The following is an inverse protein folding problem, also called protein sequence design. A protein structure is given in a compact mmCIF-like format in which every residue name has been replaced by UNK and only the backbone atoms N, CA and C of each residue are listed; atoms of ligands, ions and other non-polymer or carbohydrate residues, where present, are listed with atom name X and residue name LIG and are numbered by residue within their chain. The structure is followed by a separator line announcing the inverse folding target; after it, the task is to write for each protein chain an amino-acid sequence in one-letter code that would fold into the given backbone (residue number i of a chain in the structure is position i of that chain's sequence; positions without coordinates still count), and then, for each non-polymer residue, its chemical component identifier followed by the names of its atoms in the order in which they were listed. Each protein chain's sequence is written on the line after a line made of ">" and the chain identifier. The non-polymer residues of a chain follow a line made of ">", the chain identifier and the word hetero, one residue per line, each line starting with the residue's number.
data_IF_427075738951
#
_entry.id   IF_427075738951
#
_cell.length_a   1.000
_cell.length_b   1.000
_cell.length_c   1.000
_cell.angle_alpha   90.00
_cell.angle_beta   90.00
_cell.angle_gamma   90.00
#
_symmetry.space_group_name_H-M   'P 1'
#
loop_
_entity.id
_entity.type
_entity.pdbx_description
1 polymer ?
#
# COMPACT_ATOMS: atom_id res chain seq x y z
N UNK A 1 -9.46 -22.67 0.43
CA UNK A 1 -7.60 -22.88 0.17
C UNK A 1 -7.51 -23.55 -1.22
N UNK A 2 -7.18 -22.41 -1.82
CA UNK A 2 -6.32 -22.52 -3.09
C UNK A 2 -4.51 -23.17 -2.53
N UNK A 3 -4.27 -24.60 -3.21
CA UNK A 3 -2.73 -24.89 -3.24
C UNK A 3 -2.32 -23.87 -3.62
N UNK A 4 -1.28 -22.64 -2.47
CA UNK A 4 -0.28 -21.83 -3.45
C UNK A 4 0.72 -22.73 -4.39
N UNK A 5 0.84 -21.93 -5.50
CA UNK A 5 2.08 -22.67 -6.65
C UNK A 5 2.66 -22.33 -6.19
N UNK A 6 3.60 -22.97 -6.63
CA UNK A 6 4.90 -22.93 -6.63
C UNK A 6 6.12 -21.50 -6.43
N UNK A 7 4.92 -20.71 -7.92
CA UNK A 7 5.35 -20.11 -8.31
C UNK A 7 5.18 -18.33 -7.41
N UNK A 8 3.87 -18.71 -6.77
CA UNK A 8 3.71 -17.97 -5.49
C UNK A 8 4.70 -17.71 -4.71
N UNK A 9 4.83 -18.65 -4.23
CA UNK A 9 5.39 -19.14 -3.17
C UNK A 9 6.69 -18.46 -2.99
N UNK A 10 7.64 -18.77 -4.45
CA UNK A 10 8.97 -18.22 -4.92
C UNK A 10 9.07 -16.49 -5.02
N UNK A 11 7.54 -15.76 -5.77
CA UNK A 11 7.76 -14.94 -5.90
C UNK A 11 7.59 -14.02 -4.34
N UNK A 12 6.83 -14.38 -3.71
CA UNK A 12 6.41 -13.79 -2.34
C UNK A 12 8.07 -13.69 -1.36
N UNK A 13 8.51 -14.90 -1.50
CA UNK A 13 10.42 -14.99 -1.09
C UNK A 13 11.22 -14.16 -1.28
N UNK A 14 11.12 -13.91 -2.79
CA UNK A 14 11.94 -12.70 -3.29
C UNK A 14 11.65 -11.43 -3.21
N UNK A 15 10.12 -10.71 -2.88
CA UNK A 15 9.59 -9.84 -2.44
C UNK A 15 10.39 -9.53 -0.91
N UNK A 16 10.17 -10.41 -0.28
CA UNK A 16 11.04 -10.51 1.43
C UNK A 16 11.77 -10.52 1.57
N UNK A 17 12.86 -10.96 0.25
CA UNK A 17 13.93 -10.59 0.91
C UNK A 17 14.43 -8.68 0.01
N UNK A 18 14.18 -8.57 -0.94
CA UNK A 18 14.22 -7.55 -1.75
C UNK A 18 14.05 -6.53 -0.80
N UNK A 19 12.48 -6.39 0.00
CA UNK A 19 12.05 -5.36 0.89
C UNK A 19 13.02 -5.91 2.94
N UNK A 20 13.71 -7.49 3.20
CA UNK A 20 14.63 -7.10 3.78
C UNK A 20 15.53 -6.73 3.76
N UNK A 21 16.47 -6.25 2.58
CA UNK A 21 17.49 -5.07 2.42
C UNK A 21 17.09 -3.42 2.99
N UNK A 22 15.64 -3.45 3.29
CA UNK A 22 15.71 -1.65 4.04
C UNK A 22 16.28 -1.74 5.01
N UNK A 23 17.46 -0.49 5.44
CA UNK A 23 18.32 -0.49 6.33
C UNK A 23 17.38 0.45 7.36
N UNK A 24 16.55 0.95 7.30
CA UNK A 24 15.17 1.12 8.10
C UNK A 24 14.20 0.52 8.68
N UNK A 25 14.16 0.45 9.93
CA UNK A 25 13.34 0.01 10.66
C UNK A 25 12.02 0.50 11.63
N UNK A 26 10.93 -0.19 11.24
CA UNK A 26 9.88 -0.43 12.60
C UNK A 26 10.02 -0.85 13.51
N UNK A 27 9.11 -0.61 14.91
CA UNK A 27 8.64 -1.52 15.89
C UNK A 27 7.55 -2.06 15.57
N UNK A 28 6.74 -3.22 15.74
CA UNK A 28 5.87 -3.87 16.16
C UNK A 28 5.78 -4.91 17.46
N UNK A 29 5.42 -4.54 17.96
CA UNK A 29 4.94 -5.61 19.38
C UNK A 29 6.49 -6.02 19.81
N UNK A 30 7.00 -5.14 20.14
CA UNK A 30 8.40 -4.95 20.83
C UNK A 30 9.11 -5.77 19.74
N UNK A 31 9.25 -5.66 18.70
CA UNK A 31 10.36 -6.23 17.75
C UNK A 31 10.76 -5.65 16.50
N UNK A 32 11.96 -5.08 16.27
CA UNK A 32 12.17 -4.08 15.07
C UNK A 32 12.02 -5.20 13.33
N UNK A 33 11.52 -4.89 12.77
CA UNK A 33 11.35 -5.43 11.50
C UNK A 33 12.10 -4.21 10.35
N UNK A 34 12.42 -4.45 9.31
CA UNK A 34 12.36 -3.65 8.15
C UNK A 34 11.99 -2.99 7.59
N UNK A 35 11.62 -1.87 7.38
CA UNK A 35 10.33 -1.02 7.09
C UNK A 35 9.57 -1.43 6.36
N UNK A 36 10.23 -1.74 4.84
CA UNK A 36 9.11 -1.97 3.53
C UNK A 36 8.73 -3.57 4.17
N UNK A 37 9.70 -4.62 4.44
CA UNK A 37 9.01 -5.38 4.90
C UNK A 37 7.66 -5.82 6.04
N UNK A 38 8.00 -5.10 6.83
CA UNK A 38 6.67 -4.89 7.72
C UNK A 38 5.05 -4.36 6.89
N UNK A 39 5.40 -3.25 6.12
CA UNK A 39 4.24 -2.77 5.16
C UNK A 39 3.77 -3.87 4.38
N UNK A 40 4.86 -4.67 3.75
CA UNK A 40 4.30 -5.41 2.87
C UNK A 40 3.37 -6.53 3.33
N UNK A 41 4.02 -6.90 4.87
CA UNK A 41 3.34 -8.07 5.62
C UNK A 41 1.71 -7.54 5.84
N UNK A 42 1.56 -6.02 6.71
CA UNK A 42 0.39 -5.46 7.09
C UNK A 42 -0.58 -5.21 5.70
N UNK A 43 -0.22 -5.25 4.24
CA UNK A 43 -0.45 -5.35 3.16
C UNK A 43 -1.28 -6.74 3.07
N UNK A 44 -0.77 -7.37 3.03
CA UNK A 44 -1.14 -9.02 2.90
C UNK A 44 -2.31 -9.53 3.93
N UNK A 45 -1.89 -8.96 5.14
CA UNK A 45 -2.88 -9.54 6.11
C UNK A 45 -4.21 -8.19 5.95
N UNK A 46 -3.90 -7.46 6.14
CA UNK A 46 -5.08 -6.55 5.20
C UNK A 46 -5.99 -6.75 4.04
N UNK A 47 -5.28 -7.70 3.18
CA UNK A 47 -6.13 -8.12 2.06
C UNK A 47 -6.50 -9.52 2.09
N UNK A 48 -6.35 -10.19 3.30
CA UNK A 48 -7.26 -11.35 3.93
C UNK A 48 -8.29 -10.90 4.76
N UNK A 49 -8.15 -9.65 5.71
CA UNK A 49 -9.16 -9.77 6.10
C UNK A 49 -10.36 -8.48 5.39
N UNK A 50 -10.08 -7.87 3.91
CA UNK A 50 -11.07 -7.03 3.46
C UNK A 50 -11.51 -8.11 1.95
N UNK A 51 -10.74 -9.17 1.56
CA UNK A 51 -11.02 -9.60 0.08
C UNK A 51 -10.19 -10.90 0.00
N UNK A 52 -10.22 -11.86 0.92
CA UNK A 52 -10.17 -13.36 1.49
C UNK A 52 -9.90 -13.97 0.07
N UNK A 53 -11.15 -13.62 -1.32
CA UNK A 53 -11.09 -14.57 -2.35
C UNK A 53 -10.44 -13.19 -3.46
N UNK A 54 -8.90 -12.35 -2.92
CA UNK A 54 -8.54 -12.12 -4.41
C UNK A 54 -8.30 -12.47 -5.03
N UNK A 55 -7.64 -12.31 -6.54
CA UNK A 55 -7.16 -12.95 -7.11
C UNK A 55 -5.73 -12.88 -6.90
N UNK A 56 -4.38 -13.91 -7.78
CA UNK A 56 -3.48 -13.75 -7.04
C UNK A 56 -2.51 -13.05 -7.54
N UNK A 57 -3.09 -12.06 -8.91
CA UNK A 57 -2.40 -10.96 -9.34
C UNK A 57 -2.68 -9.22 -8.43
N UNK A 58 -3.57 -9.48 -7.46
CA UNK A 58 -4.12 -8.66 -6.51
C UNK A 58 -2.77 -9.06 -5.24
N UNK A 59 -2.94 -10.23 -5.15
CA UNK A 59 -2.45 -11.13 -3.64
C UNK A 59 -0.39 -10.10 -4.03
N UNK A 60 0.06 -10.83 -5.08
CA UNK A 60 1.49 -10.22 -5.50
C UNK A 60 1.21 -9.02 -5.67
N UNK A 61 0.40 -7.90 -5.84
CA UNK A 61 0.36 -6.74 -6.17
C UNK A 61 0.47 -6.41 -5.20
N UNK A 62 -0.33 -6.08 -4.14
CA UNK A 62 -0.42 -6.19 -2.49
C UNK A 62 1.00 -6.15 -1.90
N UNK A 63 1.34 -7.54 -1.66
CA UNK A 63 2.86 -7.85 -1.31
C UNK A 63 4.06 -7.16 -1.65
N UNK A 64 3.83 -6.75 -3.42
CA UNK A 64 5.24 -5.58 -3.64
C UNK A 64 4.90 -4.24 -3.90
N UNK A 65 4.06 -3.81 -3.35
CA UNK A 65 3.53 -2.18 -3.96
C UNK A 65 4.53 -1.43 -3.42
N UNK A 66 4.98 -1.56 -2.07
CA UNK A 66 6.17 -0.35 -2.15
C UNK A 66 7.62 -1.20 -2.20
N UNK A 67 7.33 -2.06 -2.73
CA UNK A 67 9.16 -2.88 -2.97
C UNK A 67 10.19 -2.28 -3.29
N UNK A 68 11.02 -2.02 -2.53
CA UNK A 68 12.37 -1.46 -2.07
C UNK A 68 12.38 0.00 -2.38
N UNK A 69 10.90 0.60 -1.90
CA UNK A 69 11.03 2.23 -1.75
C UNK A 69 11.90 2.90 -1.27
N UNK A 70 12.50 2.50 -0.16
CA UNK A 70 13.88 3.66 0.29
C UNK A 70 14.76 3.07 -0.43
N UNK A 71 14.97 3.12 -2.06
CA UNK A 71 15.94 3.06 -2.76
C UNK A 71 16.07 4.44 -3.75
N UNK A 72 14.55 4.67 -3.32
CA UNK A 72 14.27 6.33 -3.97
C UNK A 72 13.35 7.26 -3.32
N UNK A 73 14.57 7.91 -2.10
CA UNK A 73 13.65 8.78 -0.72
C UNK A 73 13.36 9.75 -1.32
N UNK A 74 11.88 10.43 -0.63
CA UNK A 74 11.57 11.75 -0.65
C UNK A 74 12.24 12.87 -0.84
N UNK A 75 13.03 12.78 0.32
CA UNK A 75 14.18 14.04 0.25
C UNK A 75 15.52 14.12 -0.63
N UNK A 76 15.24 13.59 -1.96
CA UNK A 76 15.94 13.63 -2.87
C UNK A 76 15.20 14.28 -4.19
N UNK A 77 14.01 14.90 -3.75
CA UNK A 77 12.89 15.82 -4.59
C UNK A 77 13.07 17.24 -4.06
N UNK A 78 12.24 17.94 -4.53
CA UNK A 78 11.89 19.63 -4.56
C UNK A 78 10.67 18.89 -3.71
N UNK A 79 10.74 19.89 -2.31
CA UNK A 79 9.55 19.97 -1.32
C UNK A 79 8.64 21.02 -2.17
N UNK A 80 7.86 20.47 -3.16
CA UNK A 80 6.47 21.14 -3.74
C UNK A 80 6.05 20.21 -4.03
N UNK A 81 4.59 20.58 -4.73
CA UNK A 81 3.89 19.76 -5.23
C UNK A 81 3.83 18.91 -6.10
N UNK A 82 4.97 20.08 -7.32
CA UNK A 82 5.05 19.11 -8.55
C UNK A 82 6.35 18.38 -7.90
N UNK A 83 7.37 18.52 -6.93
CA UNK A 83 8.62 17.34 -7.01
C UNK A 83 7.87 16.59 -6.28
N UNK A 84 6.98 16.59 -5.11
CA UNK A 84 6.13 15.01 -4.64
C UNK A 84 4.89 14.56 -6.06
N UNK A 85 4.58 15.10 -6.88
CA UNK A 85 3.89 14.06 -7.74
C UNK A 85 5.02 13.60 -8.80
N UNK A 86 6.20 14.34 -9.08
CA UNK A 86 7.19 13.62 -9.69
C UNK A 86 7.99 12.03 -8.95
N UNK A 87 8.27 12.30 -7.58
CA UNK A 87 8.67 11.45 -6.84
C UNK A 87 7.43 10.17 -6.88
N UNK A 88 6.39 10.43 -6.53
CA UNK A 88 5.02 9.55 -6.41
C UNK A 88 5.13 8.65 -7.75
N UNK A 89 5.30 9.48 -9.13
CA UNK A 89 4.81 8.62 -10.20
C UNK A 89 5.95 7.91 -10.83
N UNK A 90 7.41 7.90 -9.90
CA UNK A 90 8.77 7.52 -10.42
C UNK A 90 8.76 6.37 -9.53
N UNK A 91 8.13 6.42 -8.63
CA UNK A 91 8.27 4.93 -7.66
C UNK A 91 7.17 4.31 -7.96
N UNK A 92 6.03 4.76 -8.47
CA UNK A 92 4.97 3.43 -9.42
C UNK A 92 5.56 2.82 -10.24
N UNK A 93 6.40 3.59 -11.44
CA UNK A 93 7.29 2.63 -12.22
C UNK A 93 8.28 1.75 -11.76
N UNK A 94 9.05 2.46 -10.96
CA UNK A 94 9.55 1.40 -10.65
C UNK A 94 9.73 0.56 -8.90
N UNK A 95 8.53 0.32 -8.56
CA UNK A 95 7.45 -1.29 -8.03
C UNK A 95 7.20 -2.11 -8.87
N UNK A 96 6.78 -0.97 -10.17
CA UNK A 96 6.20 -2.09 -11.18
C UNK A 96 7.27 -2.83 -12.12
N UNK A 97 7.95 -2.32 -12.48
CA UNK A 97 9.41 -2.95 -12.86
C UNK A 97 10.04 -3.78 -11.66
N UNK A 98 9.99 -3.58 -10.78
CA UNK A 98 11.00 -4.43 -9.44
C UNK A 98 9.90 -5.64 -9.37
N UNK A 99 8.69 -5.38 -9.18
CA UNK A 99 8.43 -6.67 -8.97
C UNK A 99 7.81 -7.58 -10.35
N UNK A 100 8.04 -6.90 -11.54
CA UNK A 100 8.03 -7.88 -12.71
C UNK A 100 9.25 -8.81 -13.00
N UNK A 101 10.03 -7.91 -12.55
CA UNK A 101 11.90 -8.60 -12.77
C UNK A 101 11.77 -9.84 -11.68
N UNK A 102 11.23 -9.62 -10.23
CA UNK A 102 11.25 -10.68 -9.43
C UNK A 102 10.19 -11.52 -9.90
N UNK A 103 9.06 -11.57 -10.27
CA UNK A 103 8.37 -12.22 -10.75
C UNK A 103 8.70 -13.12 -11.94
N UNK A 104 9.43 -12.80 -13.27
CA UNK A 104 10.00 -13.30 -13.96
C UNK A 104 11.04 -14.37 -13.57
N UNK A 105 11.27 -13.59 -12.52
CA UNK A 105 12.80 -14.72 -11.94
C UNK A 105 12.16 -16.35 -11.34
N UNK A 106 10.65 -15.50 -10.64
CA UNK A 106 9.75 -16.95 -9.89
C UNK A 106 9.36 -17.59 -10.58
N UNK A 107 9.71 -17.44 -12.17
CA UNK A 107 8.69 -18.18 -12.98
C UNK A 107 7.03 -17.87 -13.68
N UNK A 108 6.66 -16.62 -13.60
CA UNK A 108 5.67 -15.81 -13.77
C UNK A 108 5.67 -15.74 -15.77
N UNK A 109 4.59 -16.00 -16.27
CA UNK A 109 4.99 -15.65 -17.98
C UNK A 109 4.50 -13.62 -17.78
N UNK A 110 4.74 -13.43 -19.15
CA UNK A 110 4.89 -11.81 -19.30
C UNK A 110 3.38 -11.51 -18.91
N UNK A 111 1.94 -12.07 -19.27
CA UNK A 111 0.20 -11.81 -18.69
C UNK A 111 0.10 -11.69 -17.61
N UNK A 112 0.92 -12.41 -16.64
CA UNK A 112 0.81 -12.46 -14.89
C UNK A 112 1.50 -11.02 -14.67
N UNK A 113 2.79 -11.01 -15.00
CA UNK A 113 3.71 -9.92 -15.11
C UNK A 113 2.96 -8.30 -15.10
N UNK A 114 2.45 -8.37 -16.52
CA UNK A 114 1.97 -6.98 -16.65
C UNK A 114 0.81 -6.83 -16.01
N UNK A 115 -0.16 -7.64 -15.70
CA UNK A 115 -1.67 -7.20 -14.96
C UNK A 115 -0.88 -6.97 -13.57
N UNK A 116 0.09 -7.55 -12.85
CA UNK A 116 0.59 -6.98 -11.50
C UNK A 116 1.06 -5.83 -11.48
N UNK A 117 2.20 -5.06 -12.85
CA UNK A 117 2.83 -4.41 -13.43
C UNK A 117 1.41 -3.01 -12.94
N UNK A 118 0.51 -3.47 -13.92
CA UNK A 118 -0.31 -2.80 -13.97
C UNK A 118 -1.24 -2.09 -12.71
N UNK A 119 -1.10 -3.04 -11.83
CA UNK A 119 -1.42 -2.80 -10.60
C UNK A 119 -0.91 -2.14 -9.69
N UNK A 120 0.31 -2.59 -9.53
CA UNK A 120 1.74 -2.01 -8.42
C UNK A 120 1.80 -0.50 -9.13
N UNK A 121 1.64 -0.34 -10.81
CA UNK A 121 2.08 1.12 -11.21
C UNK A 121 0.70 2.09 -10.78
N UNK A 122 -0.79 1.37 -10.29
CA UNK A 122 -1.57 2.35 -10.19
C UNK A 122 -2.14 2.60 -11.20
N UNK A 123 -1.96 1.96 -12.32
CA UNK A 123 -2.70 2.29 -13.84
C UNK A 123 -4.25 1.68 -13.58
N UNK A 124 -5.20 2.73 -14.02
CA UNK A 124 -6.72 2.46 -14.25
C UNK A 124 -7.42 2.18 -13.05
N UNK A 125 -6.91 3.45 -11.73
CA UNK A 125 -7.84 3.46 -10.42
C UNK A 125 -9.09 3.93 -10.64
N UNK A 126 -10.11 3.33 -9.65
CA UNK A 126 -11.74 3.40 -10.40
C UNK A 126 -12.12 2.46 -11.94
N UNK A 127 -11.23 2.31 -12.41
CA UNK A 127 -12.29 1.49 -13.48
C UNK A 127 -11.18 0.02 -13.82
N UNK A 128 -10.15 0.12 -13.51
CA UNK A 128 -9.49 -1.57 -13.27
C UNK A 128 -10.01 -2.24 -11.67
N UNK A 129 -10.34 -3.09 -11.82
CA UNK A 129 -11.00 -3.81 -9.90
C UNK A 129 -9.99 -4.24 -9.17
N UNK A 130 -8.81 -5.01 -10.14
CA UNK A 130 -7.85 -4.78 -9.36
C UNK A 130 -6.73 -3.98 -9.02
N UNK A 131 -6.65 -2.76 -9.48
CA UNK A 131 -5.82 -1.29 -9.38
C UNK A 131 -7.08 -0.67 -7.72
N UNK A 132 -7.98 -1.43 -8.18
CA UNK A 132 -9.09 -0.49 -6.96
C UNK A 132 -8.88 -1.47 -6.08
N UNK A 133 -9.16 -2.08 -6.19
CA UNK A 133 -8.73 -3.69 -4.89
C UNK A 133 -7.54 -3.42 -4.13
N UNK A 134 -6.44 -3.01 -4.60
CA UNK A 134 -5.23 -2.44 -4.11
C UNK A 134 -5.55 -1.43 -3.06
N UNK A 135 -5.61 -0.49 -4.08
CA UNK A 135 -5.45 0.88 -3.56
C UNK A 135 -6.33 1.01 -2.29
N UNK A 136 -7.92 0.44 -2.07
CA UNK A 136 -8.80 -0.03 -0.81
C UNK A 136 -8.10 -0.72 0.27
N UNK A 137 -6.93 -1.44 -0.05
CA UNK A 137 -5.62 -2.29 0.90
C UNK A 137 -5.23 -0.98 1.34
N UNK A 138 -4.22 -0.40 0.51
CA UNK A 138 -3.73 0.98 0.74
C UNK A 138 -4.02 1.67 1.60
N UNK A 139 -5.17 2.16 1.53
CA UNK A 139 -5.91 3.32 2.55
C UNK A 139 -6.21 2.81 3.85
N UNK A 140 -6.82 1.93 3.34
CA UNK A 140 -6.64 1.05 5.09
C UNK A 140 -5.51 0.68 6.30
N UNK A 141 -4.77 -0.26 5.34
CA UNK A 141 -3.54 -0.16 5.57
C UNK A 141 -2.55 1.18 6.33
N UNK A 142 -3.03 2.34 5.65
CA UNK A 142 -2.81 3.80 6.32
C UNK A 142 -3.27 3.95 7.06
N UNK A 143 -4.69 4.04 7.33
CA UNK A 143 -5.70 4.37 8.50
C UNK A 143 -4.88 3.75 9.79
N UNK A 144 -5.24 2.14 9.37
CA UNK A 144 -4.79 1.55 10.81
C UNK A 144 -4.01 1.91 11.45
N UNK A 145 -2.79 1.60 10.24
CA UNK A 145 -0.78 1.51 10.80
C UNK A 145 -0.13 2.69 11.32
N UNK A 146 -0.35 3.65 9.95
CA UNK A 146 0.31 5.11 9.50
C UNK A 146 0.20 6.17 9.99
N UNK A 147 -1.43 6.28 10.05
CA UNK A 147 -2.49 7.07 9.75
C UNK A 147 -1.83 8.57 11.46
N UNK A 148 -1.28 7.52 12.72
CA UNK A 148 -1.59 8.01 13.78
C UNK A 148 0.22 8.63 13.88
N UNK A 149 0.77 7.59 12.87
CA UNK A 149 2.66 8.23 13.18
C UNK A 149 2.66 9.80 12.16
N UNK A 150 1.80 9.16 10.96
CA UNK A 150 1.65 10.66 9.65
C UNK A 150 1.33 11.84 10.74
N UNK A 151 0.04 11.91 11.16
CA UNK A 151 -0.29 13.10 12.52
C UNK A 151 0.76 13.59 13.09
N UNK A 152 1.62 12.75 14.11
CA UNK A 152 2.65 13.30 14.42
C UNK A 152 3.77 14.10 14.21
N UNK A 153 3.85 13.59 12.63
CA UNK A 153 4.88 14.00 11.92
C UNK A 153 4.57 15.67 11.47
N UNK A 154 3.39 15.76 11.21
CA UNK A 154 2.52 17.43 10.67
C UNK A 154 1.98 17.60 12.18
N UNK A 155 2.74 18.34 13.17
CA UNK A 155 1.85 19.12 14.00
C UNK A 155 1.68 20.44 13.37
N UNK A 156 1.61 20.67 12.46
CA UNK A 156 1.79 22.23 11.97
C UNK A 156 0.63 22.10 11.55
N UNK A 157 0.08 20.56 10.81
CA UNK A 157 -1.67 20.45 10.10
C UNK A 157 -2.86 21.41 10.56
N UNK A 158 -3.56 22.20 10.38
CA UNK A 158 -4.70 22.99 10.80
C UNK A 158 -5.92 21.65 10.67
N UNK A 159 -6.88 21.68 11.38
CA UNK A 159 -8.17 20.76 10.83
C UNK A 159 -8.25 20.93 9.55
N UNK A 160 -8.57 21.61 8.80
CA UNK A 160 -8.88 21.80 7.37
C UNK A 160 -7.95 20.88 6.40
N UNK A 161 -6.69 20.98 6.49
CA UNK A 161 -5.75 20.43 6.12
C UNK A 161 -6.11 18.90 6.73
N UNK A 162 -6.07 18.54 7.57
CA UNK A 162 -6.07 16.86 7.94
C UNK A 162 -7.77 16.74 7.44
N UNK A 163 -8.73 17.21 7.19
CA UNK A 163 -10.04 16.61 6.70
C UNK A 163 -9.82 16.90 5.25
N UNK A 164 -8.95 17.70 4.27
CA UNK A 164 -8.74 17.23 3.07
C UNK A 164 -7.84 16.70 2.81
N UNK A 165 -7.10 15.58 3.75
CA UNK A 165 -6.39 14.42 3.39
C UNK A 165 -7.46 13.00 3.93
N UNK A 166 -7.95 13.72 5.12
CA UNK A 166 -8.92 12.33 5.23
C UNK A 166 -9.94 11.89 3.87
N UNK A 167 -10.70 13.08 3.53
CA UNK A 167 -11.43 13.23 2.17
C UNK A 167 -11.01 12.38 0.98
N UNK A 168 -9.21 12.82 0.86
CA UNK A 168 -8.77 12.41 -0.46
C UNK A 168 -8.75 10.81 -0.50
N UNK A 169 -8.20 10.52 0.70
CA UNK A 169 -8.24 8.96 0.63
C UNK A 169 -9.49 8.22 1.04
N UNK A 170 -10.32 8.91 1.63
CA UNK A 170 -11.95 8.25 1.54
C UNK A 170 -12.01 8.03 0.18
N UNK A 171 -12.39 9.36 -0.87
CA UNK A 171 -12.46 9.34 -2.48
C UNK A 171 -11.54 8.45 -2.87
N UNK A 172 -10.71 8.33 -3.31
CA UNK A 172 -9.76 7.26 -3.90
C UNK A 172 -10.52 5.76 -3.55
N UNK A 173 -11.15 4.92 -2.65
CA UNK A 173 -11.67 4.40 -1.90
C UNK A 173 -13.11 3.91 -2.58
N UNK A 174 -13.08 2.37 -2.94
CA UNK A 174 -14.18 1.88 -3.21
C UNK A 174 -15.33 1.80 -2.40
N UNK A 175 -17.04 1.69 -2.51
CA UNK A 175 -17.85 1.56 -1.51
C UNK A 175 -17.33 0.12 -0.83
N UNK A 176 -17.18 -0.99 -1.08
CA UNK A 176 -16.69 -1.95 -0.01
C UNK A 176 -14.90 -1.52 0.61
N UNK A 177 -14.41 -0.90 0.14
CA UNK A 177 -13.77 -0.03 1.17
C UNK A 177 -13.72 0.93 1.77
N UNK A 178 -15.08 1.71 1.63
CA UNK A 178 -15.88 2.25 3.10
C UNK A 178 -16.28 1.45 4.12
N UNK A 179 -16.87 0.78 3.24
CA UNK A 179 -17.33 -0.54 4.16
C UNK A 179 -16.16 -1.25 5.67
N UNK A 180 -15.17 -1.44 4.91
CA UNK A 180 -14.24 -2.49 5.05
C UNK A 180 -13.24 -0.68 6.64
N UNK A 181 -13.53 0.24 5.76
CA UNK A 181 -12.91 0.98 6.96
C UNK A 181 -13.71 1.43 8.42
N UNK A 182 -15.24 1.14 8.43
CA UNK A 182 -15.89 1.47 9.38
C UNK A 182 -15.93 0.12 10.15
N UNK A 183 -15.80 -1.42 9.48
CA UNK A 183 -15.79 -2.71 9.81
C UNK A 183 -15.06 -3.21 10.44
N UNK A 184 -13.91 -3.42 9.54
CA UNK A 184 -12.76 -4.63 9.30
C UNK A 184 -11.28 -3.68 10.15
N UNK A 185 -11.23 -2.58 10.27
CA UNK A 185 -9.94 -1.86 10.94
C UNK A 185 -10.64 -1.34 12.36
N UNK A 186 -9.31 -1.54 12.81
CA UNK A 186 -9.04 -0.78 14.21
C UNK A 186 -8.76 0.93 13.81
N UNK A 187 -9.77 2.09 13.90
CA UNK A 187 -9.39 3.25 14.08
C UNK A 187 -8.50 3.69 15.06
N UNK A 188 -8.08 4.80 14.96
CA UNK A 188 -7.09 5.11 15.66
C UNK A 188 -8.25 6.08 16.81
N UNK A 189 -8.31 5.79 18.16
CA UNK A 189 -9.11 6.50 19.01
C UNK A 189 -9.41 8.23 18.90
N UNK A 190 -8.01 8.68 18.99
CA UNK A 190 -8.13 10.26 18.67
C UNK A 190 -7.99 10.81 17.43
N UNK A 191 -8.49 10.39 16.62
CA UNK A 191 -8.51 10.81 15.08
C UNK A 191 -9.93 10.43 14.60
N UNK A 192 -10.52 9.08 15.88
CA UNK A 192 -12.26 8.96 15.15
C UNK A 192 -13.33 10.02 14.92
N UNK A 193 -13.07 11.44 15.90
CA UNK A 193 -13.63 12.59 15.37
C UNK A 193 -13.58 13.05 14.29
N UNK A 194 -12.77 13.33 13.65
CA UNK A 194 -12.07 14.00 12.53
C UNK A 194 -12.15 13.22 11.18
N UNK A 195 -11.77 11.36 11.26
CA UNK A 195 -12.73 10.56 10.19
C UNK A 195 -13.83 10.83 10.19
N UNK A 196 -14.85 10.68 11.10
CA UNK A 196 -16.61 11.04 10.93
C UNK A 196 -16.65 12.26 10.80
N UNK A 197 -16.29 13.52 10.74
CA UNK A 197 -16.18 15.08 10.09
C UNK A 197 -15.61 14.75 8.91
N UNK A 198 -14.51 13.81 8.32
CA UNK A 198 -14.19 14.16 7.12
C UNK A 198 -15.13 13.08 6.15
N UNK A 199 -15.93 12.07 6.64
CA UNK A 199 -17.11 11.00 5.88
C UNK A 199 -18.31 11.28 5.87
N UNK A 200 -18.60 12.14 6.89
CA UNK A 200 -19.91 12.54 7.09
C UNK A 200 -20.57 13.42 6.54
N UNK A 201 -19.67 14.43 5.51
CA UNK A 201 -19.84 15.60 4.68
C UNK A 201 -20.00 15.35 3.12
#
# INVERSE_FOLDING_TARGET
>A
MIAESEHYARAIALFDAANGEDPNTETEAGRQYPKELLYARRMSEMLERFAPDAPEAVRLAVRSQHIQRWKIPRKDYPMTPQGYQLWRTTLYRFHADTAGRLMKEAGYDDEMIERVQKVVGKRGLKVNPETQMMEDVVDLVFIEHYLTGFAAQHPEYDEAKWLDILRKTWKKMSPAGHEAALTKIKLPAHLVPLIQKAVGG
#
